data_IF_801839000935
#
_entry.id   IF_801839000935
#
_cell.length_a   1.000
_cell.length_b   1.000
_cell.length_c   1.000
_cell.angle_alpha   90.00
_cell.angle_beta   90.00
_cell.angle_gamma   90.00
#
_symmetry.space_group_name_H-M   'P 1'
#
loop_
_entity.id
_entity.type
_entity.pdbx_description
1 polymer ?
#
# COMPACT_ATOMS: atom_id res chain seq x y z
N UNK A 1 34.72 29.48 -0.34
CA UNK A 1 34.13 30.99 -1.04
C UNK A 1 33.63 30.50 -2.41
N UNK A 2 31.96 30.75 -2.26
CA UNK A 2 31.37 30.12 -3.69
C UNK A 2 30.62 28.79 -3.73
N UNK A 3 29.64 28.49 -2.86
CA UNK A 3 28.77 28.18 -3.10
C UNK A 3 27.19 28.11 -2.89
N UNK A 4 26.62 29.35 -3.08
CA UNK A 4 25.40 29.76 -2.32
C UNK A 4 24.44 30.71 -2.94
N UNK A 5 25.32 30.49 -4.19
CA UNK A 5 24.07 31.36 -5.11
C UNK A 5 23.33 30.72 -5.85
N UNK A 6 22.67 29.45 -5.84
CA UNK A 6 21.31 28.76 -6.64
C UNK A 6 20.17 27.86 -5.94
N UNK A 7 20.10 28.78 -4.65
CA UNK A 7 19.01 28.38 -3.64
C UNK A 7 18.17 29.49 -3.01
N UNK A 8 17.92 30.51 -4.29
CA UNK A 8 16.82 31.66 -3.90
C UNK A 8 15.83 31.88 -4.80
N UNK A 9 15.53 30.84 -5.29
CA UNK A 9 14.07 30.85 -6.19
C UNK A 9 12.91 29.54 -5.84
N UNK A 10 12.41 29.54 -4.63
CA UNK A 10 11.28 29.01 -4.14
C UNK A 10 10.70 29.49 -2.87
N UNK A 11 10.65 30.83 -2.79
CA UNK A 11 9.62 30.96 -1.29
C UNK A 11 8.21 31.36 -1.61
N UNK A 12 7.00 30.57 -1.24
CA UNK A 12 6.06 30.80 -1.25
C UNK A 12 5.45 31.90 0.16
N UNK A 13 5.04 33.02 -0.52
CA UNK A 13 4.46 33.85 0.90
C UNK A 13 3.68 33.56 2.20
N UNK A 14 4.06 33.98 3.34
CA UNK A 14 3.47 33.78 4.44
C UNK A 14 2.47 34.65 4.27
N UNK A 15 1.36 34.13 4.57
CA UNK A 15 0.10 34.55 5.15
C UNK A 15 -1.29 33.73 5.20
N UNK A 16 -1.64 32.52 6.26
CA UNK A 16 -3.27 32.82 6.58
C UNK A 16 -2.93 31.94 7.96
N UNK A 17 -3.19 32.53 9.11
CA UNK A 17 -3.10 31.85 10.41
C UNK A 17 -4.66 31.20 10.88
N UNK A 18 -3.94 30.09 11.55
CA UNK A 18 -4.78 28.75 12.21
C UNK A 18 -5.57 30.33 12.90
N UNK A 19 -6.66 29.34 13.08
CA UNK A 19 -7.87 29.99 14.19
C UNK A 19 -8.35 28.79 14.59
N UNK A 20 -8.56 28.05 15.55
CA UNK A 20 -9.17 27.01 16.46
C UNK A 20 -10.77 26.88 16.45
N UNK A 21 -11.27 25.76 16.42
CA UNK A 21 -12.22 24.92 17.76
C UNK A 21 -13.63 25.61 17.44
N UNK A 22 -14.31 24.46 17.49
CA UNK A 22 -16.07 24.52 17.47
C UNK A 22 -17.10 25.11 18.99
N UNK A 23 -17.95 25.02 19.24
CA UNK A 23 -19.64 24.43 18.94
C UNK A 23 -20.26 25.32 18.88
N UNK A 24 -21.58 24.74 18.30
CA UNK A 24 -22.82 24.82 18.84
C UNK A 24 -23.51 26.17 18.58
N UNK A 25 -24.91 26.66 18.04
CA UNK A 25 -25.79 27.52 18.23
C UNK A 25 -26.75 27.83 17.44
N UNK A 26 -27.68 27.23 16.98
CA UNK A 26 -29.49 28.22 16.75
C UNK A 26 -29.74 27.34 16.31
N UNK A 27 -30.89 26.55 16.24
CA UNK A 27 -32.40 26.81 16.75
C UNK A 27 -32.74 27.96 15.83
N UNK A 28 -34.37 27.53 15.05
CA UNK A 28 -34.92 26.35 14.66
C UNK A 28 -35.78 27.00 13.93
N UNK A 29 -36.13 26.03 13.13
CA UNK A 29 -37.85 26.45 12.15
C UNK A 29 -38.35 25.20 12.04
N UNK A 30 -39.41 25.15 12.27
CA UNK A 30 -40.54 23.66 12.39
C UNK A 30 -41.30 23.86 11.28
N UNK A 31 -41.29 22.56 10.69
CA UNK A 31 -42.60 22.09 9.85
C UNK A 31 -43.07 22.50 8.70
N UNK A 32 -43.03 22.23 7.44
CA UNK A 32 -44.26 21.63 6.83
C UNK A 32 -43.72 20.52 5.58
N UNK A 33 -43.94 19.35 5.80
CA UNK A 33 -44.47 18.11 4.63
C UNK A 33 -46.03 18.27 4.66
N UNK A 34 -46.46 17.35 3.78
CA UNK A 34 -45.89 16.63 2.91
C UNK A 34 -45.65 16.54 1.41
N UNK A 35 -45.54 15.53 0.79
CA UNK A 35 -45.92 14.66 -0.20
C UNK A 35 -45.06 14.46 -1.56
N UNK A 36 -45.51 12.80 -2.32
CA UNK A 36 -45.08 12.72 -3.37
C UNK A 36 -43.09 12.64 -3.98
N UNK A 37 -42.43 11.71 -3.38
CA UNK A 37 -41.27 11.37 -3.83
C UNK A 37 -40.81 9.89 -3.78
N UNK A 38 -41.72 8.83 -2.90
CA UNK A 38 -40.83 7.13 -2.55
C UNK A 38 -40.99 6.75 -4.52
N UNK A 39 -39.79 7.06 -5.08
CA UNK A 39 -39.60 6.23 -5.89
C UNK A 39 -37.65 6.11 -6.27
N UNK A 40 -37.05 6.35 -5.24
CA UNK A 40 -35.45 5.63 -5.59
C UNK A 40 -34.97 4.36 -5.15
N UNK A 41 -35.79 3.70 -5.69
CA UNK A 41 -35.33 2.26 -5.58
C UNK A 41 -35.66 1.76 -7.18
N UNK A 42 -34.22 0.89 -7.65
CA UNK A 42 -34.15 0.86 -9.28
C UNK A 42 -33.26 1.60 -10.21
N UNK A 43 -32.42 1.75 -9.35
CA UNK A 43 -31.09 1.74 -10.52
C UNK A 43 -30.39 -0.01 -10.12
N UNK A 44 -31.33 -0.49 -10.44
CA UNK A 44 -30.44 -2.05 -11.06
C UNK A 44 -28.87 -1.90 -11.05
N UNK A 45 -28.44 -2.59 -10.50
CA UNK A 45 -26.77 -2.95 -10.40
C UNK A 45 -26.53 -3.57 -11.70
N UNK A 46 -26.49 -2.74 -12.75
CA UNK A 46 -25.88 -3.14 -14.00
C UNK A 46 -24.41 -3.47 -13.78
N UNK A 47 -24.25 -4.67 -13.61
CA UNK A 47 -22.67 -5.37 -13.57
C UNK A 47 -23.01 -6.03 -15.15
N UNK A 48 -22.86 -5.28 -16.07
CA UNK A 48 -22.77 -5.93 -17.73
C UNK A 48 -21.62 -7.11 -18.00
N UNK A 49 -21.69 -7.92 -18.27
CA UNK A 49 -21.52 -8.78 -18.32
C UNK A 49 -20.24 -9.14 -19.55
N UNK A 50 -18.74 -9.07 -18.14
CA UNK A 50 -17.72 -8.87 -18.85
C UNK A 50 -17.72 -10.01 -20.03
N UNK A 51 -17.07 -9.48 -21.56
CA UNK A 51 -17.02 -10.41 -22.33
C UNK A 51 -16.28 -12.03 -22.27
N UNK A 52 -16.55 -13.11 -23.10
CA UNK A 52 -15.59 -14.42 -22.81
C UNK A 52 -14.31 -13.82 -23.09
N UNK A 53 -13.89 -12.98 -23.98
CA UNK A 53 -12.30 -12.90 -24.62
C UNK A 53 -11.81 -11.99 -22.86
N UNK A 54 -12.43 -11.34 -22.22
CA UNK A 54 -11.75 -10.80 -21.08
C UNK A 54 -11.85 -12.18 -19.82
N UNK A 55 -12.36 -12.86 -19.84
CA UNK A 55 -12.55 -13.89 -18.62
C UNK A 55 -11.09 -14.90 -18.90
N UNK A 56 -11.05 -14.95 -20.42
CA UNK A 56 -10.30 -15.58 -20.39
C UNK A 56 -9.06 -15.17 -20.07
N UNK A 57 -8.94 -14.12 -20.81
CA UNK A 57 -7.50 -12.70 -20.40
C UNK A 57 -7.45 -12.88 -18.54
N UNK A 58 -8.31 -12.80 -17.57
CA UNK A 58 -7.88 -12.87 -16.23
C UNK A 58 -7.78 -14.10 -15.87
N UNK A 59 -8.38 -15.37 -16.56
CA UNK A 59 -8.10 -16.55 -16.24
C UNK A 59 -6.56 -16.76 -16.30
N UNK A 60 -5.86 -16.63 -17.62
CA UNK A 60 -4.50 -16.73 -17.78
C UNK A 60 -3.52 -15.78 -17.22
N UNK A 61 -3.81 -14.70 -16.55
CA UNK A 61 -3.40 -13.95 -16.03
C UNK A 61 -3.11 -14.43 -14.48
N UNK A 62 -4.05 -14.84 -13.53
CA UNK A 62 -4.05 -15.68 -12.64
C UNK A 62 -2.61 -16.65 -12.69
N UNK A 63 -3.38 -17.55 -13.65
CA UNK A 63 -2.23 -18.30 -13.78
C UNK A 63 -0.53 -18.29 -13.76
N UNK A 64 -0.38 -17.06 -14.37
CA UNK A 64 0.70 -16.53 -14.78
C UNK A 64 1.21 -15.61 -13.57
N UNK A 65 0.78 -15.12 -12.72
CA UNK A 65 0.70 -14.72 -11.82
C UNK A 65 1.50 -15.61 -10.38
N UNK A 66 0.30 -17.11 -10.49
CA UNK A 66 0.54 -18.31 -9.74
C UNK A 66 2.06 -18.67 -10.22
N UNK A 67 1.85 -18.91 -11.17
CA UNK A 67 3.82 -19.47 -12.09
C UNK A 67 4.56 -18.50 -11.01
N UNK A 68 4.72 -17.19 -11.47
CA UNK A 68 5.27 -16.24 -10.66
C UNK A 68 5.72 -16.41 -9.71
N UNK A 69 4.75 -16.29 -8.65
CA UNK A 69 4.78 -17.25 -7.01
C UNK A 69 5.45 -18.34 -7.23
N UNK A 70 5.12 -19.55 -7.78
CA UNK A 70 5.77 -20.80 -7.60
C UNK A 70 7.04 -20.31 -7.69
N UNK A 71 7.79 -19.79 -9.06
CA UNK A 71 9.61 -19.48 -9.17
C UNK A 71 9.87 -18.94 -7.91
N UNK A 72 9.43 -17.49 -7.48
CA UNK A 72 9.79 -17.16 -6.61
C UNK A 72 10.33 -18.15 -4.82
N UNK A 73 9.15 -19.06 -4.81
CA UNK A 73 9.09 -20.05 -3.79
C UNK A 73 10.01 -20.99 -3.94
N UNK A 74 10.44 -22.00 -5.03
CA UNK A 74 10.72 -23.09 -5.45
C UNK A 74 11.83 -23.03 -5.95
N UNK A 75 12.06 -22.14 -7.34
CA UNK A 75 13.58 -21.74 -7.98
C UNK A 75 14.16 -21.21 -7.58
N UNK A 76 13.47 -19.90 -6.95
CA UNK A 76 14.80 -18.71 -5.97
C UNK A 76 14.90 -19.26 -4.68
N UNK A 77 14.36 -19.88 -4.27
CA UNK A 77 14.61 -20.27 -2.50
C UNK A 77 14.05 -19.02 -1.75
N UNK A 78 12.55 -18.03 -2.28
CA UNK A 78 12.45 -17.07 -1.71
C UNK A 78 11.93 -17.30 -0.12
N UNK A 79 11.69 -16.72 1.14
CA UNK A 79 10.74 -17.07 2.39
C UNK A 79 9.44 -16.39 2.18
N UNK A 80 8.14 -17.10 1.23
CA UNK A 80 7.46 -16.44 1.08
C UNK A 80 6.21 -17.38 1.50
N UNK A 81 5.62 -16.40 2.78
CA UNK A 81 4.00 -16.81 3.65
C UNK A 81 3.21 -17.22 2.79
N UNK A 82 1.90 -17.55 3.50
CA UNK A 82 0.62 -17.78 2.49
C UNK A 82 -0.49 -16.82 1.79
N UNK A 83 -0.90 -16.90 0.79
CA UNK A 83 -1.36 -16.25 0.19
C UNK A 83 -1.06 -14.88 -0.23
N UNK A 84 0.32 -14.48 -0.38
CA UNK A 84 1.24 -13.70 -0.67
C UNK A 84 0.76 -12.97 -1.90
N UNK A 85 0.28 -11.52 -2.29
CA UNK A 85 -0.17 -11.13 -3.61
C UNK A 85 0.78 -10.53 -4.03
N UNK A 86 1.53 -10.95 -5.16
CA UNK A 86 2.75 -10.45 -5.80
C UNK A 86 2.05 -9.63 -7.14
N UNK A 87 2.06 -8.21 -7.29
CA UNK A 87 1.53 -7.71 -8.69
C UNK A 87 2.77 -8.27 -10.04
N UNK A 88 2.50 -8.24 -11.33
CA UNK A 88 3.09 -8.31 -12.06
C UNK A 88 4.18 -6.95 -12.22
N UNK A 89 5.41 -7.15 -12.29
CA UNK A 89 6.35 -5.80 -12.39
C UNK A 89 6.67 -5.31 -10.80
N UNK A 90 6.40 -6.27 -9.76
CA UNK A 90 7.10 -6.28 -8.44
C UNK A 90 8.44 -6.86 -8.58
N UNK A 91 9.02 -6.19 -8.13
CA UNK A 91 10.60 -6.39 -8.65
C UNK A 91 11.48 -6.71 -7.02
N UNK A 92 11.44 -8.25 -6.66
CA UNK A 92 11.92 -8.81 -5.99
C UNK A 92 13.01 -9.24 -6.02
N UNK A 93 14.82 -8.74 -4.87
CA UNK A 93 15.79 -9.22 -5.65
C UNK A 93 16.08 -10.63 -6.01
N UNK A 94 17.04 -10.59 -6.86
CA UNK A 94 16.96 -12.02 -7.62
C UNK A 94 19.01 -12.26 -7.52
N UNK A 95 19.58 -11.33 -6.60
CA UNK A 95 20.70 -11.53 -6.55
C UNK A 95 21.23 -12.28 -4.95
N UNK A 96 20.20 -11.90 -4.48
CA UNK A 96 19.92 -12.81 -2.76
C UNK A 96 18.73 -12.85 -2.50
N UNK A 97 17.90 -14.19 -3.28
CA UNK A 97 16.81 -14.06 -3.31
C UNK A 97 16.34 -14.80 -1.79
N UNK A 98 16.98 -15.62 -1.39
CA UNK A 98 17.19 -16.22 0.09
C UNK A 98 16.83 -15.24 1.03
N UNK A 99 17.33 -14.40 1.20
CA UNK A 99 17.06 -13.19 2.50
C UNK A 99 15.31 -12.23 1.75
N UNK A 100 15.07 -12.47 1.28
CA UNK A 100 13.37 -11.89 0.54
C UNK A 100 12.84 -13.17 1.79
N UNK A 101 12.30 -12.36 2.71
CA UNK A 101 11.00 -12.86 3.50
C UNK A 101 10.12 -11.97 3.67
N UNK A 102 8.62 -12.46 3.27
CA UNK A 102 7.39 -11.71 2.89
C UNK A 102 6.58 -12.55 3.92
N UNK A 103 5.76 -12.27 4.97
CA UNK A 103 4.93 -12.74 5.77
C UNK A 103 3.40 -12.87 4.98
N UNK A 104 2.33 -14.03 5.62
CA UNK A 104 1.16 -14.28 5.34
C UNK A 104 0.47 -13.22 4.89
N UNK A 105 -0.64 -13.37 3.87
CA UNK A 105 -1.48 -12.56 3.27
C UNK A 105 -0.82 -11.33 3.18
N UNK A 106 0.18 -10.71 2.45
CA UNK A 106 0.42 -9.40 2.32
C UNK A 106 0.75 -9.31 1.05
N UNK A 107 0.22 -7.75 0.27
CA UNK A 107 0.53 -7.44 -1.36
C UNK A 107 1.56 -6.37 -1.20
N UNK A 108 2.07 -7.01 -2.37
CA UNK A 108 3.45 -6.01 -3.14
C UNK A 108 2.83 -5.43 -4.11
N UNK A 109 2.76 -4.36 -4.68
CA UNK A 109 1.72 -3.92 -5.86
C UNK A 109 2.49 -3.75 -7.12
N UNK A 110 2.47 -3.56 -8.40
CA UNK A 110 4.04 -3.58 -9.31
C UNK A 110 4.61 -2.31 -9.01
N UNK A 111 6.08 -2.51 -9.75
CA UNK A 111 6.79 -1.73 -9.77
C UNK A 111 7.60 -1.69 -8.08
N UNK A 112 6.58 -2.32 -6.71
CA UNK A 112 7.06 -2.49 -5.58
C UNK A 112 8.56 -2.85 -5.49
N UNK A 113 9.76 -2.52 -4.59
CA UNK A 113 11.06 -3.42 -5.00
C UNK A 113 11.70 -3.48 -3.46
N UNK A 114 11.85 -4.46 -2.92
CA UNK A 114 12.19 -5.15 -1.51
C UNK A 114 13.83 -6.04 -2.08
N UNK A 115 14.64 -5.31 -1.87
CA UNK A 115 16.15 -5.54 -1.73
C UNK A 115 17.10 -6.06 -0.82
N UNK A 116 17.76 -6.69 -0.81
CA UNK A 116 18.45 -7.70 0.20
C UNK A 116 20.08 -8.21 -0.34
N UNK A 117 20.41 -6.38 -1.08
CA UNK A 117 21.70 -6.55 -0.97
C UNK A 117 21.95 -4.99 -1.27
N UNK A 118 23.29 -4.92 -1.16
CA UNK A 118 23.92 -2.99 -1.61
C UNK A 118 24.83 -3.33 -2.10
N UNK A 119 25.60 -2.88 -3.50
CA UNK A 119 26.53 -2.90 -3.72
C UNK A 119 27.71 -2.06 -3.40
N UNK A 120 27.00 -1.11 -3.11
CA UNK A 120 28.09 0.36 -2.81
C UNK A 120 28.67 0.06 -1.31
N UNK A 121 27.76 -0.66 -0.11
CA UNK A 121 28.26 -1.20 1.07
C UNK A 121 28.62 -2.40 1.17
N UNK A 122 28.83 -3.48 0.08
CA UNK A 122 28.80 -4.81 -0.09
C UNK A 122 28.25 -5.61 0.68
N UNK A 123 27.09 -5.41 1.16
CA UNK A 123 26.38 -6.01 2.25
C UNK A 123 25.39 -7.00 1.40
N UNK A 124 25.16 -8.54 2.14
CA UNK A 124 23.95 -9.13 1.89
C UNK A 124 23.18 -9.07 2.93
N UNK A 125 22.12 -8.44 3.58
CA UNK A 125 21.18 -8.51 4.97
C UNK A 125 19.88 -8.73 3.91
N UNK A 126 19.40 -9.76 4.76
CA UNK A 126 17.52 -9.96 5.03
C UNK A 126 17.20 -9.44 5.29
N UNK A 127 16.05 -8.85 4.39
CA UNK A 127 15.00 -7.74 3.99
C UNK A 127 13.47 -8.85 4.67
N UNK A 128 12.86 -8.29 5.54
CA UNK A 128 11.73 -8.67 6.56
C UNK A 128 10.46 -7.91 6.43
N UNK A 129 9.36 -8.71 5.58
CA UNK A 129 7.84 -7.66 5.25
C UNK A 129 7.09 -8.74 6.17
N UNK A 130 6.69 -8.34 7.33
CA UNK A 130 5.11 -8.92 7.96
C UNK A 130 3.94 -9.55 6.98
N UNK A 131 3.22 -10.10 8.33
CA UNK A 131 1.81 -10.36 7.74
C UNK A 131 0.95 -9.01 7.45
N UNK A 132 -0.11 -9.33 6.84
CA UNK A 132 -1.11 -8.23 6.28
C UNK A 132 -0.39 -6.72 5.98
N UNK A 133 0.16 -6.76 5.21
CA UNK A 133 1.13 -5.68 4.99
C UNK A 133 0.63 -5.36 3.32
N UNK A 134 0.99 -4.19 3.02
CA UNK A 134 0.43 -3.16 2.00
C UNK A 134 1.58 -2.48 1.43
N UNK A 135 2.54 -3.04 0.21
CA UNK A 135 3.68 -2.14 -0.39
C UNK A 135 2.73 -1.87 -1.63
N UNK A 136 2.70 -0.35 -1.62
CA UNK A 136 2.13 0.77 -2.44
C UNK A 136 3.00 0.91 -3.78
N UNK A 137 1.94 1.00 -4.77
CA UNK A 137 3.22 1.07 -5.99
C UNK A 137 4.72 1.77 -6.16
N UNK A 138 5.57 1.49 -6.83
CA UNK A 138 6.87 1.37 -6.60
C UNK A 138 7.63 1.73 -5.22
N UNK A 139 6.81 1.48 -4.60
CA UNK A 139 7.34 1.21 -2.88
C UNK A 139 8.65 0.72 -3.10
N UNK A 140 9.76 1.20 -2.37
CA UNK A 140 11.45 0.67 -2.19
C UNK A 140 11.38 0.19 -0.77
N UNK A 141 12.06 -0.67 -0.75
CA UNK A 141 12.39 -1.41 0.77
C UNK A 141 13.87 -1.54 0.63
N UNK A 142 14.87 -1.31 1.36
CA UNK A 142 16.27 -1.44 1.51
C UNK A 142 16.51 -2.60 1.92
N UNK A 143 17.76 -2.67 1.80
CA UNK A 143 18.86 -4.16 2.55
C UNK A 143 18.62 -4.05 4.04
N UNK A 144 17.87 -4.75 4.56
CA UNK A 144 18.34 -5.44 6.00
C UNK A 144 17.20 -4.83 6.91
N UNK A 145 16.42 -4.10 5.97
CA UNK A 145 14.90 -3.65 6.56
C UNK A 145 13.97 -4.55 6.93
N UNK A 146 12.96 -4.43 8.56
CA UNK A 146 12.64 -4.85 9.08
C UNK A 146 11.38 -4.20 8.83
N UNK A 147 10.15 -4.70 8.30
CA UNK A 147 8.85 -3.84 8.33
C UNK A 147 8.15 -5.14 9.03
N UNK A 148 7.32 -4.38 10.46
CA UNK A 148 6.41 -4.91 11.09
C UNK A 148 5.02 -5.06 10.48
N UNK A 149 4.38 -6.37 10.99
CA UNK A 149 2.59 -6.85 10.63
C UNK A 149 2.00 -5.89 11.09
N UNK A 150 0.87 -5.98 9.33
CA UNK A 150 0.00 -4.43 9.45
C UNK A 150 0.73 -3.24 9.17
N UNK A 151 1.82 -3.28 7.97
CA UNK A 151 2.15 -1.89 7.85
C UNK A 151 1.65 -1.28 6.60
N UNK A 152 1.85 -0.56 6.08
CA UNK A 152 0.81 0.58 4.99
C UNK A 152 2.31 0.99 4.49
N UNK A 153 3.15 0.80 3.23
CA UNK A 153 3.85 1.37 2.55
C UNK A 153 3.37 2.71 1.57
N UNK A 154 3.08 3.14 1.65
CA UNK A 154 2.67 4.60 0.47
C UNK A 154 2.96 4.38 -0.68
N UNK A 155 2.76 4.81 -1.88
CA UNK A 155 3.43 4.44 -3.09
C UNK A 155 4.43 5.56 -3.05
N UNK A 156 5.28 4.70 -3.84
CA UNK A 156 6.59 5.88 -4.12
C UNK A 156 7.74 6.25 -2.91
N UNK A 157 7.33 5.38 -1.79
CA UNK A 157 8.23 5.48 -0.41
C UNK A 157 9.35 5.08 -0.75
N UNK A 158 10.56 5.38 0.24
CA UNK A 158 11.69 4.81 0.32
C UNK A 158 11.60 4.56 1.86
N UNK A 159 11.75 3.19 2.57
CA UNK A 159 11.83 2.71 3.34
C UNK A 159 13.42 1.95 3.50
N UNK A 160 14.24 3.29 4.62
CA UNK A 160 15.67 3.14 4.77
C UNK A 160 15.69 2.47 6.21
N UNK A 161 14.86 2.15 6.95
CA UNK A 161 14.69 1.52 8.36
C UNK A 161 13.65 0.48 8.80
N UNK A 162 13.95 0.15 10.22
CA UNK A 162 13.16 -0.40 10.12
C UNK A 162 11.39 0.12 11.08
N UNK A 163 10.59 -0.21 10.51
CA UNK A 163 8.90 -0.22 10.66
C UNK A 163 8.48 -0.55 11.43
N UNK A 164 8.10 -0.34 12.53
CA UNK A 164 7.55 -0.83 13.57
C UNK A 164 5.84 -1.44 12.80
N UNK A 165 5.48 -2.28 13.72
CA UNK A 165 3.97 -3.08 13.35
C UNK A 165 2.77 -2.07 13.27
N UNK A 166 1.63 -2.21 12.38
CA UNK A 166 0.47 -1.09 12.56
C UNK A 166 0.70 0.18 12.27
N UNK A 167 1.74 0.57 11.04
CA UNK A 167 2.09 1.80 10.73
C UNK A 167 2.00 2.01 9.65
N UNK A 168 1.93 3.14 9.30
CA UNK A 168 1.50 4.08 7.92
C UNK A 168 3.00 4.85 7.33
N UNK A 169 3.70 4.23 6.40
CA UNK A 169 4.97 4.93 5.93
C UNK A 169 5.05 5.56 4.74
N UNK A 170 5.32 6.91 4.73
CA UNK A 170 5.19 7.89 3.62
C UNK A 170 6.41 8.80 3.20
N UNK A 171 7.05 9.01 2.11
CA UNK A 171 7.74 10.02 1.58
C UNK A 171 9.52 9.60 1.12
N UNK A 172 10.34 10.14 0.77
CA UNK A 172 11.51 9.35 0.79
C UNK A 172 12.59 10.39 1.03
N UNK A 173 13.04 10.32 2.46
CA UNK A 173 13.20 9.08 3.32
C UNK A 173 12.02 8.93 3.73
N UNK A 174 11.24 7.79 3.88
CA UNK A 174 10.03 7.41 4.14
C UNK A 174 10.13 7.65 6.02
N UNK A 175 9.02 8.15 6.54
CA UNK A 175 8.97 8.28 7.93
C UNK A 175 7.05 7.84 7.85
N UNK A 176 7.21 7.06 9.34
CA UNK A 176 5.56 6.91 9.87
C UNK A 176 5.10 7.73 10.09
N UNK A 177 4.06 8.03 9.37
CA UNK A 177 2.78 9.16 9.25
C UNK A 177 1.79 8.82 10.39
N UNK A 178 1.60 7.71 10.43
CA UNK A 178 0.41 7.04 11.26
C UNK A 178 0.65 5.68 11.91
N UNK A 179 0.33 5.32 13.39
CA UNK A 179 0.69 4.35 14.12
C UNK A 179 -0.77 3.88 14.86
N UNK A 180 -0.69 2.77 15.17
CA UNK A 180 -1.37 1.74 15.73
C UNK A 180 -3.01 1.33 14.61
N UNK A 181 -2.54 1.25 13.64
CA UNK A 181 -3.89 0.96 12.46
C UNK A 181 -4.08 -0.74 12.75
N UNK A 182 -5.20 -0.81 11.94
CA UNK A 182 -5.44 -2.20 12.32
C UNK A 182 -5.85 -2.57 10.54
N UNK A 183 -5.37 -3.74 10.24
CA UNK A 183 -5.60 -4.08 8.68
C UNK A 183 -5.62 -5.76 9.21
N UNK A 184 -6.52 -5.89 7.70
CA UNK A 184 -6.98 -7.20 7.70
C UNK A 184 -5.73 -7.78 6.11
N UNK A 185 -6.20 -8.99 5.97
CA UNK A 185 -5.74 -9.75 4.94
C UNK A 185 -5.55 -8.41 3.70
N UNK A 186 -4.56 -8.85 2.75
CA UNK A 186 -3.38 -7.64 1.97
C UNK A 186 -3.43 -6.25 2.49
N UNK A 187 -3.58 -6.03 3.53
CA UNK A 187 -3.27 -4.79 4.17
C UNK A 187 -4.16 -3.87 4.14
N UNK A 188 -5.98 -4.42 4.17
CA UNK A 188 -7.32 -3.86 3.86
C UNK A 188 -7.22 -2.86 5.45
N UNK A 189 -7.60 -1.76 5.27
CA UNK A 189 -7.65 -0.93 6.84
C UNK A 189 -9.08 -1.57 6.96
N UNK A 190 -9.52 -2.05 8.74
CA UNK A 190 -10.33 -2.19 9.30
C UNK A 190 -10.82 -0.83 9.80
N UNK A 191 -9.70 -0.19 10.88
CA UNK A 191 -9.94 1.03 11.30
C UNK A 191 -10.59 2.42 10.18
N UNK A 192 -10.83 2.33 9.11
CA UNK A 192 -11.38 2.67 8.32
C UNK A 192 -12.90 2.22 8.08
N UNK A 193 -13.47 1.60 8.77
CA UNK A 193 -14.64 0.95 8.27
C UNK A 193 -14.62 -0.14 7.42
N UNK A 194 -13.64 -0.28 6.53
CA UNK A 194 -13.94 -1.62 5.83
C UNK A 194 -14.12 -2.58 6.04
N UNK A 195 -15.18 -3.15 5.89
CA UNK A 195 -15.64 -5.21 6.00
C UNK A 195 -14.29 -5.40 5.09
N UNK A 196 -13.74 -6.97 5.93
CA UNK A 196 -12.88 -7.71 4.89
C UNK A 196 -13.72 -8.10 3.85
N UNK A 197 -14.10 -8.05 2.78
CA UNK A 197 -14.73 -9.09 1.53
C UNK A 197 -14.25 -8.58 0.57
N UNK A 198 -13.29 -9.23 0.06
CA UNK A 198 -12.93 -9.27 -1.36
C UNK A 198 -12.19 -10.66 -1.86
N UNK A 199 -12.87 -11.73 -1.88
CA UNK A 199 -13.08 -12.91 -2.63
C UNK A 199 -12.50 -12.57 -3.82
N UNK A 200 -11.65 -12.32 -4.85
CA UNK A 200 -11.81 -12.34 -6.38
C UNK A 200 -10.48 -13.27 -6.70
#
# INVERSE_FOLDING_TARGET
MECETIFRAFRPPETARCRLYNPLRRRGALYTLPSLGRLKSLFFESAAPVSGFSQIRTRLFKILVKITEFKYRHLYGMDLGEHVRISRGARLDRTNPKGVHIGDYTAITGGAAILTHDFVTRTWKDTYVGSNCFLGFNAIILAGVKVGDGCIISPNTVVVRDVPPNSVVMGNPGKVVEQNIVTSKWGIRLDKGNDSPVAH
#
